data_IF_549869467525
#
_entry.id   IF_549869467525
#
_cell.length_a   1.000
_cell.length_b   1.000
_cell.length_c   1.000
_cell.angle_alpha   90.00
_cell.angle_beta   90.00
_cell.angle_gamma   90.00
#
_symmetry.space_group_name_H-M   'P 1'
#
loop_
_entity.id
_entity.type
_entity.pdbx_description
1 polymer ?
#
# COMPACT_ATOMS: atom_id res chain seq x y z
N UNK A 1 -22.03 47.16 -53.06
CA UNK A 1 -22.99 46.70 -51.71
C UNK A 1 -22.84 45.10 -51.43
N UNK A 2 -23.41 44.25 -52.52
CA UNK A 2 -23.58 42.87 -52.69
C UNK A 2 -22.21 42.16 -52.28
N UNK A 3 -20.70 42.85 -52.67
CA UNK A 3 -19.47 41.99 -52.35
C UNK A 3 -19.44 42.26 -51.39
N UNK A 4 -19.19 43.58 -50.56
CA UNK A 4 -19.19 43.43 -49.27
C UNK A 4 -19.58 42.74 -48.04
N UNK A 5 -21.40 42.72 -48.41
CA UNK A 5 -22.08 41.75 -47.13
C UNK A 5 -21.31 40.32 -47.74
N UNK A 6 -20.94 39.75 -49.04
CA UNK A 6 -20.14 38.27 -49.23
C UNK A 6 -19.19 38.23 -48.82
N UNK A 7 -18.11 39.53 -48.13
CA UNK A 7 -16.73 39.13 -48.03
C UNK A 7 -16.93 39.43 -46.10
N UNK A 8 -17.82 40.00 -45.41
CA UNK A 8 -17.89 39.75 -43.94
C UNK A 8 -18.61 38.38 -43.91
N UNK A 9 -19.90 37.78 -44.63
CA UNK A 9 -20.39 36.31 -43.68
C UNK A 9 -19.15 35.42 -43.99
N UNK A 10 -18.07 35.71 -45.19
CA UNK A 10 -17.30 34.64 -45.22
C UNK A 10 -15.97 35.05 -43.89
N UNK A 11 -16.12 36.40 -43.71
CA UNK A 11 -15.29 36.23 -42.35
C UNK A 11 -16.08 35.73 -40.70
N UNK A 12 -16.85 36.24 -41.03
CA UNK A 12 -17.78 35.84 -39.54
C UNK A 12 -17.62 34.06 -39.80
N UNK A 13 -18.05 33.11 -40.70
CA UNK A 13 -17.92 31.88 -40.55
C UNK A 13 -16.30 31.19 -40.26
N UNK A 14 -15.38 32.04 -41.16
CA UNK A 14 -13.89 31.28 -40.58
C UNK A 14 -13.33 32.04 -39.59
N UNK A 15 -13.90 33.45 -38.84
CA UNK A 15 -13.89 33.28 -37.38
C UNK A 15 -14.53 32.44 -36.17
N UNK A 16 -15.94 31.61 -36.85
CA UNK A 16 -16.30 31.08 -36.17
C UNK A 16 -15.46 29.75 -36.19
N UNK A 17 -15.07 29.19 -37.57
CA UNK A 17 -14.78 27.83 -37.49
C UNK A 17 -13.64 27.40 -36.92
N UNK A 18 -12.73 28.67 -36.93
CA UNK A 18 -11.59 28.91 -35.47
C UNK A 18 -11.48 29.07 -34.35
N UNK A 19 -12.76 29.42 -34.08
CA UNK A 19 -13.37 29.03 -32.59
C UNK A 19 -14.00 27.62 -32.16
N UNK A 20 -14.47 26.89 -32.92
CA UNK A 20 -15.03 25.70 -33.16
C UNK A 20 -13.91 24.19 -33.10
N UNK A 21 -12.72 24.78 -33.73
CA UNK A 21 -11.38 23.86 -33.69
C UNK A 21 -10.36 24.00 -32.10
N UNK A 22 -11.25 25.17 -31.50
CA UNK A 22 -10.36 25.31 -30.13
C UNK A 22 -10.70 24.72 -29.13
N UNK A 23 -10.52 23.00 -28.82
CA UNK A 23 -10.05 22.23 -27.62
C UNK A 23 -11.18 21.60 -27.41
N UNK A 24 -11.79 20.47 -27.88
CA UNK A 24 -12.30 19.30 -27.46
C UNK A 24 -10.74 18.46 -26.94
N UNK A 25 -9.84 18.66 -26.19
CA UNK A 25 -9.35 17.92 -25.74
C UNK A 25 -9.48 17.09 -24.66
N UNK A 26 -10.02 15.96 -24.58
CA UNK A 26 -10.29 14.94 -24.13
C UNK A 26 -9.06 14.83 -23.20
N UNK A 27 -8.60 14.99 -21.95
CA UNK A 27 -7.84 14.87 -21.22
C UNK A 27 -7.33 13.61 -20.75
N UNK A 28 -6.91 12.56 -21.41
CA UNK A 28 -6.84 11.36 -20.67
C UNK A 28 -6.51 11.62 -19.52
N UNK A 29 -7.25 11.52 -18.36
CA UNK A 29 -7.00 11.67 -16.57
C UNK A 29 -5.89 10.26 -16.74
N UNK A 30 -4.94 11.67 -16.65
CA UNK A 30 -3.43 10.89 -16.03
C UNK A 30 -3.50 10.85 -14.15
N UNK A 31 -4.78 10.84 -13.53
CA UNK A 31 -4.79 10.80 -12.25
C UNK A 31 -4.37 9.80 -11.75
N UNK A 32 -2.80 10.21 -10.73
CA UNK A 32 -2.13 8.78 -10.33
C UNK A 32 -3.12 8.44 -9.14
N UNK A 33 -2.65 6.89 -9.01
CA UNK A 33 -3.40 5.80 -7.70
C UNK A 33 -2.65 5.14 -7.50
N UNK A 34 -2.62 5.11 -6.04
CA UNK A 34 -2.21 3.85 -5.61
C UNK A 34 -2.85 3.29 -4.13
N UNK A 35 -2.78 1.65 -4.52
CA UNK A 35 -3.23 0.90 -3.54
C UNK A 35 -2.42 -0.15 -2.91
N UNK A 36 -1.98 -0.01 -1.74
CA UNK A 36 -1.30 -0.61 -0.98
C UNK A 36 -2.05 -2.10 -0.29
N UNK A 37 -1.40 -2.97 -0.11
CA UNK A 37 -1.90 -4.28 0.22
C UNK A 37 -0.80 -4.99 1.38
N UNK A 38 -1.35 -5.67 2.54
CA UNK A 38 -0.73 -6.36 3.67
C UNK A 38 -1.35 -7.92 3.65
N UNK A 39 -0.66 -8.84 3.16
CA UNK A 39 -0.87 -10.08 2.84
C UNK A 39 -2.56 -9.85 2.24
N UNK A 40 -2.11 -9.21 1.19
CA UNK A 40 -3.79 -9.11 0.50
C UNK A 40 -5.06 -8.29 0.80
N UNK A 41 -4.79 -7.60 2.27
CA UNK A 41 -5.75 -7.15 2.99
C UNK A 41 -5.34 -5.69 3.11
N UNK A 42 -6.23 -4.74 3.10
CA UNK A 42 -6.37 -3.12 2.91
C UNK A 42 -5.93 -2.49 4.60
N UNK A 43 -6.44 -1.47 4.57
CA UNK A 43 -6.45 -1.23 6.44
C UNK A 43 -7.83 -2.30 7.14
N UNK A 44 -7.40 -2.61 8.21
CA UNK A 44 -6.62 -3.27 9.25
C UNK A 44 -6.03 -4.26 8.17
N UNK A 45 -4.88 -4.71 7.94
CA UNK A 45 -3.77 -5.87 8.01
C UNK A 45 -3.68 -6.68 8.99
N UNK A 46 -4.67 -7.90 9.64
CA UNK A 46 -4.43 -7.99 10.57
C UNK A 46 -3.25 -9.67 10.32
N UNK A 47 -1.97 -9.62 11.40
CA UNK A 47 -1.04 -11.00 10.94
C UNK A 47 -1.01 -11.26 12.11
N UNK A 48 -0.20 -13.10 12.07
CA UNK A 48 -0.04 -13.38 13.74
C UNK A 48 1.45 -12.88 14.33
N UNK A 49 1.57 -12.91 15.09
CA UNK A 49 2.91 -13.18 15.92
C UNK A 49 3.81 -14.03 14.92
N UNK A 50 4.61 -13.52 14.66
CA UNK A 50 5.91 -14.21 13.97
C UNK A 50 5.53 -14.83 12.67
N UNK A 51 4.78 -14.53 11.97
CA UNK A 51 4.15 -14.51 10.30
C UNK A 51 4.85 -13.29 9.49
N UNK A 52 5.09 -13.89 8.69
CA UNK A 52 5.27 -13.22 7.43
C UNK A 52 4.48 -12.42 6.66
N UNK A 53 4.72 -10.75 6.88
CA UNK A 53 4.21 -10.06 6.14
C UNK A 53 4.52 -9.75 4.49
N UNK A 54 3.49 -10.21 3.95
CA UNK A 54 4.23 -9.90 2.19
C UNK A 54 3.06 -8.22 1.90
N UNK A 55 3.89 -7.48 1.57
CA UNK A 55 3.56 -6.06 1.20
C UNK A 55 3.30 -6.02 -0.68
N UNK A 56 2.08 -5.13 -1.07
CA UNK A 56 1.60 -5.44 -2.59
C UNK A 56 1.48 -4.58 -2.82
N UNK A 57 1.56 -3.10 -3.71
CA UNK A 57 1.15 -2.24 -3.86
C UNK A 57 0.67 -2.51 -5.79
N UNK A 58 -0.33 -1.64 -6.30
CA UNK A 58 -0.78 -1.50 -7.31
C UNK A 58 -0.55 0.11 -7.32
N UNK A 59 -0.38 1.13 -8.79
CA UNK A 59 -0.44 2.17 -8.69
C UNK A 59 -0.46 2.54 -10.52
N UNK A 60 -1.55 3.32 -11.10
CA UNK A 60 -1.15 3.95 -12.41
C UNK A 60 -0.96 5.53 -12.58
N UNK A 61 -1.00 5.74 -13.41
CA UNK A 61 -0.19 6.50 -13.95
C UNK A 61 1.01 7.36 -13.10
N UNK A 62 1.73 6.77 -12.81
CA UNK A 62 2.82 7.24 -11.39
C UNK A 62 4.30 6.92 -12.62
N UNK A 63 5.00 7.84 -12.07
CA UNK A 63 6.55 8.19 -12.12
C UNK A 63 7.88 7.47 -11.67
N UNK A 64 6.94 7.34 -10.25
CA UNK A 64 7.97 6.99 -9.27
C UNK A 64 6.89 6.74 -7.97
N UNK A 65 7.81 5.73 -6.98
CA UNK A 65 7.46 5.72 -5.72
C UNK A 65 8.25 5.74 -4.29
N UNK A 66 8.04 5.96 -3.94
CA UNK A 66 8.59 6.17 -2.19
C UNK A 66 7.77 5.21 -0.99
N UNK A 67 8.45 4.40 -0.52
CA UNK A 67 7.99 3.73 0.61
C UNK A 67 8.73 3.47 2.13
N UNK A 68 8.24 3.82 3.08
CA UNK A 68 9.09 4.32 4.28
C UNK A 68 10.05 2.81 4.82
N UNK A 69 9.52 1.31 4.45
CA UNK A 69 9.94 0.03 4.93
C UNK A 69 11.05 -0.23 3.86
N UNK A 70 11.70 0.16 3.09
CA UNK A 70 12.73 0.00 2.31
C UNK A 70 14.04 1.40 2.20
N UNK A 71 15.34 1.23 1.71
CA UNK A 71 16.55 1.80 2.17
C UNK A 71 16.93 2.24 0.75
N UNK A 72 16.15 1.94 -0.04
CA UNK A 72 16.00 3.02 -1.36
C UNK A 72 15.20 4.00 -1.67
N UNK A 73 15.79 4.73 -2.29
CA UNK A 73 14.96 6.21 -2.89
C UNK A 73 13.73 6.29 -3.66
N UNK A 74 13.56 5.09 -4.50
CA UNK A 74 12.48 4.75 -5.32
C UNK A 74 11.91 3.60 -5.55
N UNK A 75 10.69 2.80 -4.84
CA UNK A 75 10.15 1.56 -5.53
C UNK A 75 9.97 1.72 -6.89
N UNK A 76 9.25 0.33 -7.35
CA UNK A 76 9.06 0.61 -8.80
C UNK A 76 7.55 0.39 -8.68
N UNK A 77 7.41 1.29 -9.69
CA UNK A 77 5.92 1.75 -10.04
C UNK A 77 4.85 1.17 -9.96
N UNK A 78 4.85 -0.14 -11.00
CA UNK A 78 4.05 -1.43 -10.34
C UNK A 78 4.74 -2.81 -10.19
N UNK A 79 3.64 -3.19 -9.26
CA UNK A 79 4.12 -4.91 -8.54
C UNK A 79 5.57 -4.63 -8.09
N UNK A 80 6.01 -4.73 -6.95
CA UNK A 80 6.96 -5.68 -6.31
C UNK A 80 6.36 -6.03 -5.19
N UNK A 81 7.35 -6.98 -4.63
CA UNK A 81 7.02 -7.63 -3.20
C UNK A 81 8.03 -7.17 -2.39
N UNK A 82 7.53 -6.79 -1.40
CA UNK A 82 8.22 -6.39 -0.47
C UNK A 82 9.08 -7.56 0.58
N UNK A 83 10.60 -7.27 1.02
CA UNK A 83 10.90 -8.31 1.45
C UNK A 83 10.13 -8.69 2.64
N UNK A 84 9.78 -10.55 3.45
CA UNK A 84 8.96 -11.00 3.80
C UNK A 84 9.61 -10.47 5.16
N UNK A 85 8.98 -9.34 6.09
CA UNK A 85 9.12 -9.33 7.35
C UNK A 85 8.36 -9.52 8.46
N UNK A 86 8.99 -10.69 9.27
CA UNK A 86 8.24 -11.10 10.54
C UNK A 86 7.69 -10.09 11.51
N UNK A 87 6.65 -10.34 11.27
CA UNK A 87 5.74 -8.83 12.20
C UNK A 87 5.87 -9.51 13.75
N UNK A 88 6.20 -8.48 14.28
CA UNK A 88 6.25 -8.81 15.98
C UNK A 88 5.85 -7.91 16.74
N UNK A 89 5.60 -6.84 16.34
CA UNK A 89 4.59 -5.87 17.04
C UNK A 89 3.80 -4.94 15.74
N UNK A 90 2.60 -4.58 15.79
CA UNK A 90 2.00 -3.33 15.03
C UNK A 90 2.61 -2.33 14.52
N UNK A 91 2.27 -2.03 13.32
CA UNK A 91 3.16 -1.12 12.41
C UNK A 91 2.03 -0.50 11.44
N UNK A 92 2.60 0.31 11.10
CA UNK A 92 1.94 1.35 9.97
C UNK A 92 2.96 1.32 8.43
N UNK A 93 2.35 1.16 7.96
CA UNK A 93 3.17 0.97 6.37
C UNK A 93 2.44 2.08 5.60
N UNK A 94 3.39 3.20 4.83
CA UNK A 94 2.91 4.35 3.69
C UNK A 94 4.00 4.21 2.36
N UNK A 95 3.36 4.11 1.46
CA UNK A 95 3.64 4.59 -0.12
C UNK A 95 3.20 5.49 -0.14
N UNK A 96 3.88 6.36 -1.28
CA UNK A 96 4.02 7.49 -2.02
C UNK A 96 4.01 8.10 -2.88
N UNK A 97 3.40 7.26 -4.38
CA UNK A 97 3.81 7.68 -5.42
C UNK A 97 3.11 8.91 -6.30
N UNK A 98 4.12 9.50 -7.64
CA UNK A 98 4.65 10.89 -8.03
C UNK A 98 4.00 10.45 -9.66
N UNK A 99 3.30 11.30 -10.26
CA UNK A 99 2.69 11.28 -11.60
C UNK A 99 2.28 12.40 -11.91
N UNK A 100 1.99 12.94 -13.13
CA UNK A 100 1.97 13.58 -13.80
C UNK A 100 1.16 14.97 -13.55
N UNK A 101 -0.04 14.44 -12.73
CA UNK A 101 -0.71 15.18 -12.06
C UNK A 101 -1.23 15.60 -10.62
N UNK A 102 0.62 15.17 -9.98
CA UNK A 102 0.83 15.04 -8.62
C UNK A 102 0.62 13.93 -7.78
N UNK A 103 0.99 13.99 -6.06
CA UNK A 103 1.49 12.87 -6.00
C UNK A 103 0.47 12.18 -4.82
N UNK A 104 0.20 11.08 -4.64
CA UNK A 104 -0.74 10.29 -4.02
C UNK A 104 -0.21 9.36 -3.19
N UNK A 105 -0.75 8.50 -1.79
CA UNK A 105 -0.48 8.01 -0.81
C UNK A 105 -1.14 6.97 -0.43
N UNK A 106 -0.71 5.73 -0.04
CA UNK A 106 -1.82 4.92 0.94
C UNK A 106 -0.81 4.27 1.66
N UNK A 107 -1.29 4.09 2.87
CA UNK A 107 -1.48 3.45 4.04
C UNK A 107 -2.43 2.27 4.89
N UNK A 108 -1.54 1.30 5.25
CA UNK A 108 -2.23 0.03 5.99
C UNK A 108 -1.90 -0.02 7.40
N UNK A 109 -2.74 -0.19 8.15
CA UNK A 109 -2.03 -0.43 9.40
C UNK A 109 -1.94 -2.20 9.82
N UNK A 110 -0.30 -2.42 10.24
CA UNK A 110 -0.49 -3.79 10.20
C UNK A 110 -1.04 -3.85 12.36
N UNK A 111 -1.84 -5.21 12.37
CA UNK A 111 -2.20 -5.42 13.88
C UNK A 111 -1.79 -6.97 13.85
N UNK A 112 -0.60 -6.74 15.18
CA UNK A 112 -0.46 -8.46 15.36
C UNK A 112 -1.28 -9.25 16.67
N UNK A 113 -2.41 -9.91 15.91
CA UNK A 113 -2.65 -11.41 16.80
C UNK A 113 -1.73 -11.84 17.33
N UNK A 114 -2.23 -12.45 19.28
CA UNK A 114 -1.36 -13.61 19.58
C UNK A 114 -0.12 -13.42 19.94
N UNK A 115 0.47 -12.05 20.20
CA UNK A 115 1.62 -11.88 21.06
C UNK A 115 1.35 -12.63 22.10
N UNK A 116 1.66 -13.75 22.34
CA UNK A 116 1.84 -14.49 23.55
C UNK A 116 3.18 -13.72 23.73
N UNK A 117 3.11 -12.98 25.01
CA UNK A 117 4.18 -12.07 25.83
C UNK A 117 4.84 -13.64 26.50
N UNK A 118 5.75 -14.65 26.36
CA UNK A 118 6.53 -15.20 27.32
C UNK A 118 6.92 -14.55 28.61
N UNK A 119 5.93 -14.14 29.40
CA UNK A 119 6.24 -13.58 30.89
C UNK A 119 6.38 -14.64 31.84
N UNK A 120 6.96 -15.43 31.57
CA UNK A 120 7.71 -16.18 32.18
C UNK A 120 7.76 -17.46 32.24
N UNK A 121 9.12 -17.83 32.92
CA UNK A 121 9.40 -19.27 33.16
C UNK A 121 8.61 -19.49 33.82
N UNK A 122 7.66 -19.93 33.89
CA UNK A 122 6.99 -21.09 35.32
C UNK A 122 7.37 -22.30 35.16
N UNK A 123 9.08 -22.17 36.07
CA UNK A 123 9.66 -23.28 36.69
C UNK A 123 8.25 -23.64 37.59
N UNK A 124 7.42 -25.01 37.51
CA UNK A 124 6.28 -25.34 38.02
C UNK A 124 6.89 -26.31 39.54
N UNK A 125 8.19 -26.42 39.12
CA UNK A 125 8.97 -27.73 39.94
C UNK A 125 10.41 -26.94 40.40
N UNK A 126 10.52 -26.01 41.59
CA UNK A 126 11.67 -25.90 42.25
C UNK A 126 11.34 -27.64 42.64
N UNK A 127 12.44 -28.75 42.67
CA UNK A 127 12.70 -29.87 43.43
C UNK A 127 13.20 -29.03 44.66
N UNK A 128 12.53 -30.10 45.46
CA UNK A 128 13.20 -29.29 47.03
C UNK A 128 14.88 -29.78 46.80
N UNK A 129 16.00 -29.96 46.18
CA UNK A 129 17.22 -30.19 46.29
C UNK A 129 18.16 -29.17 45.44
N UNK A 130 17.03 -28.30 44.31
CA UNK A 130 18.01 -27.13 43.79
C UNK A 130 18.53 -27.79 42.48
N UNK A 131 18.33 -28.49 41.60
CA UNK A 131 18.85 -29.19 40.36
C UNK A 131 17.87 -29.06 39.44
N UNK A 132 17.88 -27.95 37.93
CA UNK A 132 17.76 -28.65 36.59
C UNK A 132 17.39 -29.64 36.13
N UNK A 133 16.01 -30.31 35.36
CA UNK A 133 15.58 -31.37 34.93
C UNK A 133 15.75 -30.71 33.44
N UNK A 134 16.74 -31.95 32.98
CA UNK A 134 16.87 -31.52 31.41
C UNK A 134 15.72 -32.33 30.76
N UNK A 135 14.48 -32.43 30.90
CA UNK A 135 13.73 -33.12 30.15
C UNK A 135 12.51 -32.88 30.29
N UNK A 136 11.57 -32.30 28.76
CA UNK A 136 10.61 -32.64 28.22
C UNK A 136 10.17 -31.30 27.04
N UNK A 137 10.78 -31.36 26.58
CA UNK A 137 10.63 -30.59 25.06
C UNK A 137 9.36 -30.86 24.44
N UNK A 138 8.34 -31.38 24.70
CA UNK A 138 7.17 -31.89 23.88
C UNK A 138 6.62 -30.03 23.81
N UNK A 139 6.50 -29.96 22.71
CA UNK A 139 5.63 -28.44 22.08
C UNK A 139 4.39 -29.39 21.45
N UNK A 140 3.52 -29.89 22.12
CA UNK A 140 2.48 -29.49 21.55
C UNK A 140 1.78 -28.33 22.07
N UNK A 141 1.03 -27.81 21.44
CA UNK A 141 0.05 -26.79 20.75
C UNK A 141 -1.15 -27.26 21.81
N UNK A 142 -1.53 -26.68 22.88
CA UNK A 142 -2.72 -26.73 23.10
C UNK A 142 -3.78 -25.77 22.79
N UNK A 143 -4.72 -25.90 21.32
CA UNK A 143 -5.55 -25.08 21.07
C UNK A 143 -6.55 -25.77 21.77
N UNK A 144 -7.04 -24.64 22.85
CA UNK A 144 -8.18 -24.57 23.22
C UNK A 144 -9.33 -23.50 22.76
N UNK A 145 -10.41 -23.48 21.54
CA UNK A 145 -11.26 -22.39 20.98
C UNK A 145 -11.56 -21.57 22.22
N UNK A 146 -11.86 -20.33 22.41
CA UNK A 146 -12.46 -19.95 23.19
C UNK A 146 -13.70 -19.47 22.46
N UNK A 147 -14.91 -19.67 22.82
CA UNK A 147 -16.90 -19.36 22.25
C UNK A 147 -16.63 -17.57 22.46
#
# INVERSE_FOLDING_TARGET
MKLFYKAIFICLVILALFSFFSHSHAHAQTTPTVDLKGNGSDNPAPVTFGDSLNLTWTSTNVTSCTADWVSWASVPTEETTGDPEVVESPRSFNIVCTGPDGSVGDTINVGVSGSTSYTGWIFSDLNEDGGYNQGANSFEPLYTPVA
#
